data_IF_246647884785
#
_entry.id   IF_246647884785
#
_cell.length_a   1.000
_cell.length_b   1.000
_cell.length_c   1.000
_cell.angle_alpha   90.00
_cell.angle_beta   90.00
_cell.angle_gamma   90.00
#
_symmetry.space_group_name_H-M   'P 1'
#
loop_
_entity.id
_entity.type
_entity.pdbx_description
1 polymer ?
#
# COMPACT_ATOMS: atom_id res chain seq x y z
N UNK A 1 -3.73 31.90 5.81
CA UNK A 1 -2.40 33.48 5.29
C UNK A 1 -2.86 34.24 6.84
N UNK A 2 -4.08 34.02 7.22
CA UNK A 2 -4.45 34.95 8.51
C UNK A 2 -4.29 34.49 9.92
N UNK A 3 -3.94 33.43 9.76
CA UNK A 3 -2.61 32.38 10.64
C UNK A 3 -3.82 32.14 11.71
N UNK A 4 -5.32 31.60 11.14
CA UNK A 4 -6.25 31.32 12.03
C UNK A 4 -6.10 30.08 12.24
N UNK A 5 -5.92 28.90 11.00
CA UNK A 5 -5.53 27.59 11.09
C UNK A 5 -3.93 27.24 10.42
N UNK A 6 -3.72 26.16 11.41
CA UNK A 6 -2.33 25.74 10.72
C UNK A 6 -2.72 23.94 10.38
N UNK A 7 -3.12 24.60 8.95
CA UNK A 7 -3.67 23.36 8.23
C UNK A 7 -2.56 23.34 7.45
N UNK A 8 -2.42 21.48 7.32
CA UNK A 8 -1.41 20.92 6.70
C UNK A 8 -1.91 19.52 5.62
N UNK A 9 -1.44 19.45 4.50
CA UNK A 9 -1.51 18.59 3.54
C UNK A 9 -0.61 17.63 2.93
N UNK A 10 -1.13 16.16 3.66
CA UNK A 10 0.00 14.97 2.75
C UNK A 10 -0.92 14.58 2.28
N UNK A 11 0.21 14.18 0.91
CA UNK A 11 -0.47 13.27 -0.45
C UNK A 11 -0.15 11.75 -0.12
N UNK A 12 -1.03 11.29 -0.05
CA UNK A 12 -1.00 9.83 0.57
C UNK A 12 -0.57 8.79 -0.77
N UNK A 13 0.11 8.14 -0.48
CA UNK A 13 0.51 6.10 -1.45
C UNK A 13 -0.57 5.35 -1.24
N UNK A 14 -0.68 4.71 -2.40
CA UNK A 14 -1.47 3.91 -2.57
C UNK A 14 -1.38 3.07 -1.09
N UNK A 15 -2.09 2.98 -0.79
CA UNK A 15 -2.24 2.43 0.90
C UNK A 15 -2.56 0.50 0.43
N UNK A 16 -1.98 -0.43 0.65
CA UNK A 16 -2.16 -1.87 0.54
C UNK A 16 -0.66 -2.05 1.66
N UNK A 17 -1.04 -3.59 2.37
CA UNK A 17 -2.11 -3.97 2.39
C UNK A 17 -3.65 -3.95 2.75
N UNK A 18 -4.70 -2.90 2.72
CA UNK A 18 -6.05 -2.74 3.39
C UNK A 18 -6.52 -3.91 4.08
N UNK A 19 -7.35 -3.69 5.15
CA UNK A 19 -7.99 -4.70 5.40
C UNK A 19 -9.81 -4.53 4.98
N UNK A 20 -10.51 -5.40 5.28
CA UNK A 20 -11.83 -5.33 4.80
C UNK A 20 -12.11 -5.93 3.56
N UNK A 21 -12.74 -5.59 2.41
CA UNK A 21 -13.47 -6.29 1.69
C UNK A 21 -13.53 -5.62 -0.12
N UNK A 22 -13.04 -6.37 -1.13
CA UNK A 22 -13.03 -5.92 -2.51
C UNK A 22 -13.74 -4.82 -2.68
N UNK A 23 -13.63 -3.78 -3.25
CA UNK A 23 -14.12 -2.44 -3.81
C UNK A 23 -14.42 -2.16 -5.26
N UNK A 24 -15.26 -1.27 -5.77
CA UNK A 24 -15.39 -0.90 -7.06
C UNK A 24 -14.14 0.12 -7.06
N UNK A 25 -13.53 0.38 -6.36
CA UNK A 25 -12.35 1.09 -6.60
C UNK A 25 -11.44 0.59 -7.91
N UNK A 26 -10.69 1.57 -8.95
CA UNK A 26 -9.59 0.47 -9.92
C UNK A 26 -7.81 0.59 -8.96
N UNK A 27 -7.89 1.46 -7.42
CA UNK A 27 -6.87 1.16 -6.66
C UNK A 27 -7.00 -0.89 -5.78
N UNK A 28 -8.50 -1.07 -5.94
CA UNK A 28 -8.97 -2.23 -4.75
C UNK A 28 -7.69 -3.29 -5.01
N UNK A 29 -7.41 -3.30 -6.51
CA UNK A 29 -6.62 -4.64 -6.68
C UNK A 29 -5.41 -4.74 -5.71
N UNK A 30 -4.44 -3.43 -5.44
CA UNK A 30 -2.96 -3.47 -5.19
C UNK A 30 -3.20 -4.33 -4.06
N UNK A 31 -4.52 -3.93 -3.12
CA UNK A 31 -4.34 -4.71 -1.99
C UNK A 31 -5.33 -6.54 -2.07
N UNK A 32 -6.32 -6.60 -2.75
CA UNK A 32 -6.87 -7.65 -3.38
C UNK A 32 -5.67 -8.46 -3.56
N UNK A 33 -4.60 -8.14 -5.12
CA UNK A 33 -3.63 -9.81 -5.25
C UNK A 33 -3.09 -10.53 -4.23
N UNK A 34 -2.77 -9.15 -2.77
CA UNK A 34 -2.30 -10.44 -1.52
C UNK A 34 -3.21 -10.54 -0.52
N UNK A 35 -4.58 -9.56 -0.03
CA UNK A 35 -5.60 -10.15 1.16
C UNK A 35 -5.87 -11.45 0.86
N UNK A 36 -6.97 -11.25 -0.87
CA UNK A 36 -7.83 -12.68 -1.15
C UNK A 36 -6.81 -13.47 -0.47
N UNK A 37 -5.71 -13.65 -1.44
CA UNK A 37 -4.68 -15.40 -1.13
C UNK A 37 -4.62 -15.69 -0.15
N UNK A 38 -4.21 -14.58 0.71
CA UNK A 38 -3.74 -14.89 1.98
C UNK A 38 -5.11 -15.54 3.45
N UNK A 39 -6.30 -14.83 2.87
CA UNK A 39 -7.62 -15.45 3.22
C UNK A 39 -8.03 -16.77 2.40
N UNK A 40 -6.94 -17.24 1.44
CA UNK A 40 -7.50 -18.72 0.64
C UNK A 40 -8.38 -18.44 -0.20
N UNK A 41 -8.96 -17.30 -1.01
CA UNK A 41 -9.63 -16.83 -1.90
C UNK A 41 -9.13 -16.88 -3.50
N UNK A 42 -9.25 -16.83 -4.09
CA UNK A 42 -8.86 -16.58 -5.49
C UNK A 42 -8.44 -14.64 -5.40
N UNK A 43 -7.78 -14.71 -6.31
CA UNK A 43 -7.60 -13.10 -6.27
C UNK A 43 -7.33 -13.09 -8.43
N UNK A 44 -7.91 -11.95 -9.21
CA UNK A 44 -7.99 -11.66 -10.64
C UNK A 44 -6.81 -10.35 -10.13
N UNK A 45 -5.73 -10.30 -10.83
CA UNK A 45 -4.94 -9.07 -11.60
C UNK A 45 -5.65 -8.54 -12.67
N UNK A 46 -5.66 -7.18 -12.79
CA UNK A 46 -6.67 -6.77 -13.54
C UNK A 46 -5.21 -5.66 -14.66
N UNK A 47 -4.60 -6.06 -14.74
CA UNK A 47 -3.45 -5.13 -15.15
C UNK A 47 -2.34 -5.93 -15.53
N UNK A 48 -1.45 -5.18 -15.93
CA UNK A 48 0.08 -6.17 -16.49
C UNK A 48 0.71 -6.17 -15.62
N UNK A 49 1.66 -7.26 -14.96
CA UNK A 49 2.46 -7.45 -14.38
C UNK A 49 3.78 -6.39 -14.30
N UNK A 50 4.25 -5.96 -15.03
CA UNK A 50 5.11 -4.65 -15.34
C UNK A 50 4.57 -3.24 -15.17
N UNK A 51 3.40 -3.09 -14.27
CA UNK A 51 2.79 -1.76 -13.50
C UNK A 51 3.37 -1.67 -12.93
N UNK A 52 4.09 -0.62 -12.59
CA UNK A 52 4.74 0.13 -11.66
C UNK A 52 4.00 1.24 -10.83
N UNK A 53 3.94 1.35 -9.15
CA UNK A 53 2.88 2.20 -8.59
C UNK A 53 3.59 2.37 -7.29
N UNK A 54 3.51 3.93 -6.56
CA UNK A 54 4.12 4.19 -5.27
C UNK A 54 3.11 3.81 -4.26
N UNK A 55 3.34 2.79 -3.25
CA UNK A 55 2.55 1.93 -2.20
C UNK A 55 3.25 2.18 -0.69
N UNK A 56 2.67 1.89 0.12
CA UNK A 56 2.73 1.95 1.43
C UNK A 56 1.91 1.29 2.34
N UNK A 57 2.28 0.47 3.44
CA UNK A 57 1.45 0.07 4.45
C UNK A 57 0.70 1.14 4.98
N UNK A 58 -0.59 0.33 5.93
CA UNK A 58 -1.63 1.36 6.78
C UNK A 58 -1.07 2.02 7.73
N UNK A 59 0.03 1.01 8.90
CA UNK A 59 1.00 1.71 9.52
C UNK A 59 1.93 2.55 9.58
N UNK A 60 2.55 2.61 7.99
CA UNK A 60 3.60 3.46 7.65
C UNK A 60 2.17 4.59 7.35
N UNK A 61 1.23 4.76 6.68
CA UNK A 61 0.26 6.02 6.32
C UNK A 61 -0.28 6.78 7.82
N UNK A 62 -0.44 5.82 8.65
CA UNK A 62 -0.68 6.47 9.97
C UNK A 62 0.21 7.07 10.50
N UNK A 63 1.10 6.50 10.44
CA UNK A 63 2.49 7.29 11.16
C UNK A 63 3.01 8.40 10.85
N UNK A 64 2.80 8.22 9.42
CA UNK A 64 3.14 9.52 8.60
C UNK A 64 1.96 10.69 8.87
N UNK A 65 0.97 10.17 9.10
CA UNK A 65 -0.08 11.60 9.23
C UNK A 65 -0.17 12.12 10.56
N UNK A 66 0.49 11.42 11.62
CA UNK A 66 0.60 11.79 13.02
C UNK A 66 2.49 12.78 13.20
N UNK A 67 3.14 12.02 12.22
CA UNK A 67 4.47 12.81 12.29
C UNK A 67 3.91 14.24 11.60
N UNK A 68 3.06 14.42 10.34
CA UNK A 68 2.90 15.50 9.90
C UNK A 68 1.84 16.23 10.79
N UNK A 69 1.15 15.91 11.68
CA UNK A 69 0.35 16.52 12.63
C UNK A 69 1.32 17.31 13.45
N UNK A 70 2.16 16.55 14.39
CA UNK A 70 3.25 16.84 15.35
C UNK A 70 4.56 17.84 15.05
N UNK A 71 4.52 17.19 14.38
CA UNK A 71 5.91 18.42 13.62
C UNK A 71 5.39 19.71 13.58
N UNK A 72 6.70 21.06 14.11
CA UNK A 72 6.67 22.03 13.63
C UNK A 72 6.48 22.51 12.66
N UNK A 73 5.86 23.94 12.35
CA UNK A 73 5.74 24.75 10.92
C UNK A 73 7.10 24.89 10.12
N UNK A 74 7.84 24.35 10.88
CA UNK A 74 9.37 25.17 9.98
C UNK A 74 9.88 23.63 9.87
N UNK A 75 9.59 22.91 10.36
CA UNK A 75 9.82 21.22 9.75
C UNK A 75 9.00 20.76 8.71
N UNK A 76 7.89 21.07 9.20
CA UNK A 76 7.00 20.87 8.00
C UNK A 76 7.54 21.58 6.28
N UNK A 77 8.23 22.62 6.07
CA UNK A 77 8.88 23.19 5.48
C UNK A 77 8.16 23.82 4.39
N UNK A 78 7.09 24.53 4.29
CA UNK A 78 6.01 24.85 3.39
C UNK A 78 4.83 25.16 2.99
N UNK A 79 4.44 25.18 1.99
CA UNK A 79 2.67 25.61 2.12
C UNK A 79 1.56 24.50 0.97
N UNK A 80 2.84 23.66 0.66
CA UNK A 80 2.47 22.54 -0.73
C UNK A 80 2.35 21.42 0.32
N UNK A 81 1.44 20.30 -0.74
CA UNK A 81 0.98 19.59 0.51
C UNK A 81 2.47 18.31 0.13
N UNK A 82 3.04 17.77 1.36
CA UNK A 82 3.68 16.83 1.60
C UNK A 82 3.92 15.95 0.86
N UNK A 83 4.41 14.88 0.32
CA UNK A 83 3.99 13.58 -0.16
C UNK A 83 4.56 12.55 0.63
N UNK A 84 4.10 11.80 1.13
CA UNK A 84 4.36 10.81 2.31
C UNK A 84 5.01 9.68 1.72
N UNK A 85 6.12 8.97 2.17
CA UNK A 85 7.08 7.50 1.34
C UNK A 85 6.17 6.78 1.02
N UNK A 86 6.57 6.27 -0.15
CA UNK A 86 5.74 5.07 -0.63
C UNK A 86 7.18 4.40 -1.01
N UNK A 87 6.85 2.98 -1.50
CA UNK A 87 7.96 2.02 -2.21
C UNK A 87 7.43 1.64 -3.77
N UNK A 88 8.30 2.59 -4.38
CA UNK A 88 7.88 1.69 -6.00
C UNK A 88 8.18 0.67 -6.47
N UNK A 89 7.15 0.02 -6.90
CA UNK A 89 7.13 -1.52 -6.83
C UNK A 89 6.35 -1.66 -8.09
N UNK A 90 6.39 -2.79 -8.98
CA UNK A 90 6.05 -3.25 -9.71
C UNK A 90 4.80 -4.19 -9.15
N UNK A 91 3.76 -4.92 -9.70
CA UNK A 91 2.85 -5.94 -9.57
C UNK A 91 3.54 -7.38 -9.66
N UNK A 92 4.74 -7.33 -10.26
CA UNK A 92 5.33 -8.75 -10.56
C UNK A 92 5.90 -8.61 -9.23
N UNK A 93 6.78 -7.45 -8.70
CA UNK A 93 7.57 -8.06 -7.52
C UNK A 93 7.22 -7.99 -5.87
N UNK A 94 5.32 -7.20 -6.15
CA UNK A 94 4.51 -7.60 -5.32
C UNK A 94 4.18 -9.31 -5.37
N UNK A 95 3.94 -9.71 -6.17
CA UNK A 95 3.35 -11.53 -6.43
C UNK A 95 4.40 -12.18 -5.95
N UNK A 96 6.11 -11.96 -6.59
CA UNK A 96 7.11 -12.39 -6.21
C UNK A 96 7.39 -12.42 -4.12
N UNK A 97 6.79 -11.26 -4.02
CA UNK A 97 6.50 -10.86 -2.44
C UNK A 97 5.78 -11.48 -1.89
N UNK A 98 4.71 -11.72 -2.36
CA UNK A 98 3.66 -12.52 -1.73
C UNK A 98 4.11 -14.56 -1.70
N UNK A 99 5.29 -14.58 -2.94
CA UNK A 99 5.39 -15.94 -2.98
C UNK A 99 6.53 -16.28 -1.86
N UNK A 100 7.48 -15.19 -1.89
CA UNK A 100 8.56 -15.65 -1.15
C UNK A 100 8.11 -15.69 0.73
N UNK A 101 7.19 -14.68 0.96
CA UNK A 101 6.62 -14.60 2.41
C UNK A 101 5.16 -15.25 3.08
N UNK A 102 4.19 -16.04 1.72
CA UNK A 102 3.24 -16.79 2.01
C UNK A 102 3.15 -17.95 1.15
N UNK A 103 4.35 -18.39 0.29
CA UNK A 103 4.44 -19.61 -0.38
C UNK A 103 3.98 -20.01 -1.88
N UNK A 104 4.36 -20.24 -2.60
CA UNK A 104 3.70 -20.52 -3.84
C UNK A 104 2.59 -21.01 -4.10
N UNK A 105 1.65 -21.81 -3.26
CA UNK A 105 0.10 -22.34 -2.95
C UNK A 105 -0.54 -20.72 -2.89
N UNK A 106 0.17 -20.08 -2.11
CA UNK A 106 -0.80 -18.62 -1.76
C UNK A 106 -0.48 -17.99 -3.44
N UNK A 107 0.36 -18.08 -3.91
CA UNK A 107 1.38 -16.92 -4.87
C UNK A 107 -0.10 -17.61 -5.80
N UNK A 108 -0.19 -18.87 -6.05
CA UNK A 108 -0.85 -19.50 -7.56
C UNK A 108 -2.72 -19.32 -7.31
N UNK A 109 -3.11 -18.21 -6.25
CA UNK A 109 -4.35 -18.12 -6.30
C UNK A 109 -4.72 -16.80 -6.66
N UNK A 110 -3.60 -15.80 -7.61
CA UNK A 110 -3.50 -14.89 -8.27
C UNK A 110 -3.26 -15.21 -9.67
N UNK A 111 -4.53 -15.11 -10.59
CA UNK A 111 -4.43 -15.03 -11.87
C UNK A 111 -4.86 -13.96 -12.53
N UNK A 112 -4.10 -13.83 -13.97
CA UNK A 112 -4.71 -12.75 -14.57
C UNK A 112 -5.28 -12.25 -15.62
N UNK A 113 -6.12 -11.53 -15.65
CA UNK A 113 -7.20 -11.37 -16.28
C UNK A 113 -7.38 -9.74 -16.93
N UNK A 114 -7.11 -8.93 -18.15
CA UNK A 114 -7.12 -7.81 -18.06
C UNK A 114 -8.19 -7.23 -18.07
N UNK A 115 -8.67 -6.21 -17.61
CA UNK A 115 -9.60 -4.84 -17.34
C UNK A 115 -9.49 -4.27 -18.20
N UNK A 116 -9.67 -3.61 -19.27
CA UNK A 116 -9.46 -2.49 -20.34
C UNK A 116 -9.87 -0.78 -19.31
N UNK A 117 -11.07 -1.28 -18.72
CA UNK A 117 -11.10 0.14 -17.97
C UNK A 117 -10.23 0.89 -16.60
N UNK A 118 -9.74 -0.56 -16.30
CA UNK A 118 -8.84 -0.69 -14.92
C UNK A 118 -7.65 -0.11 -15.79
N UNK A 119 -7.26 -0.88 -16.64
CA UNK A 119 -5.66 -0.66 -16.63
C UNK A 119 -5.44 0.87 -17.48
N UNK A 120 -6.59 1.78 -18.63
CA UNK A 120 -6.72 2.58 -19.05
C UNK A 120 -6.50 3.75 -17.76
N UNK A 121 -7.30 3.58 -16.69
CA UNK A 121 -7.39 4.69 -15.74
C UNK A 121 -5.73 4.23 -14.75
N UNK A 122 -5.51 3.40 -14.44
CA UNK A 122 -4.23 2.67 -13.73
C UNK A 122 -2.61 3.34 -15.06
N UNK A 123 -2.84 2.99 -16.05
CA UNK A 123 -1.87 3.66 -16.94
C UNK A 123 -1.43 4.99 -16.36
N UNK A 124 -2.41 5.61 -16.05
CA UNK A 124 -2.27 7.38 -16.41
C UNK A 124 -1.87 7.95 -14.60
N UNK A 125 -2.12 7.23 -13.66
CA UNK A 125 -1.52 7.16 -12.27
C UNK A 125 0.41 7.37 -12.23
N UNK A 126 0.67 8.17 -11.41
CA UNK A 126 2.00 8.04 -11.36
C UNK A 126 2.61 6.60 -11.44
N UNK A 127 4.00 6.28 -12.06
CA UNK A 127 4.29 5.24 -11.90
C UNK A 127 5.94 5.31 -10.40
N UNK A 128 6.11 6.55 -9.95
CA UNK A 128 6.77 6.30 -8.60
C UNK A 128 6.48 7.89 -8.20
N UNK A 129 6.77 7.84 -6.56
CA UNK A 129 6.93 9.30 -6.04
C UNK A 129 8.35 9.16 -5.32
N UNK A 130 8.84 10.68 -4.95
CA UNK A 130 9.63 10.85 -4.22
C UNK A 130 9.20 11.87 -3.15
N UNK A 131 9.64 11.76 -1.67
CA UNK A 131 9.57 12.28 -0.44
C UNK A 131 10.42 12.67 0.27
N UNK A 132 10.97 13.29 -0.19
CA UNK A 132 12.57 14.49 0.31
C UNK A 132 12.05 14.93 1.14
N UNK A 133 10.62 15.67 1.18
CA UNK A 133 10.59 16.58 2.43
C UNK A 133 10.25 15.78 3.81
N UNK A 134 9.32 14.81 3.34
CA UNK A 134 9.05 13.55 4.67
C UNK A 134 10.21 13.16 4.64
N UNK A 135 10.98 12.41 4.04
CA UNK A 135 12.55 11.99 4.44
C UNK A 135 13.29 13.38 5.62
N UNK A 136 13.33 14.27 5.75
CA UNK A 136 13.44 15.41 6.64
C UNK A 136 12.66 15.29 7.87
N UNK A 137 11.73 14.87 8.04
CA UNK A 137 10.73 14.72 9.10
C UNK A 137 10.98 13.03 9.54
N UNK A 138 12.12 12.45 9.26
CA UNK A 138 12.22 10.68 9.60
C UNK A 138 11.66 9.74 9.25
N UNK A 139 10.34 10.55 8.13
CA UNK A 139 9.86 9.41 7.50
C UNK A 139 10.41 9.06 6.31
N UNK A 140 10.13 7.37 6.46
CA UNK A 140 10.61 6.71 4.78
C UNK A 140 10.08 5.51 4.53
N UNK A 141 9.84 5.12 3.64
CA UNK A 141 9.26 4.22 2.84
C UNK A 141 10.16 2.57 2.98
N UNK A 142 8.99 1.65 3.62
CA UNK A 142 9.66 0.72 3.58
C UNK A 142 10.68 -0.16 2.77
N UNK A 143 10.90 -0.97 3.32
CA UNK A 143 12.43 -1.46 2.38
C UNK A 143 12.04 -2.32 1.18
N UNK A 144 11.17 -2.88 1.27
CA UNK A 144 11.08 -4.33 0.93
C UNK A 144 9.21 -4.50 1.03
N UNK A 145 8.95 -4.95 -0.31
CA UNK A 145 7.17 -5.29 -0.08
C UNK A 145 6.95 -6.38 0.46
N UNK A 146 7.78 -6.98 1.04
CA UNK A 146 7.83 -8.42 1.73
C UNK A 146 7.34 -7.98 3.03
N UNK A 147 8.14 -6.42 3.54
CA UNK A 147 8.07 -5.59 4.72
C UNK A 147 6.32 -5.17 4.93
N UNK A 148 5.78 -5.19 4.11
CA UNK A 148 4.27 -4.63 4.24
C UNK A 148 3.18 -5.70 3.83
N UNK A 149 3.94 -7.03 3.32
CA UNK A 149 2.54 -8.19 3.83
C UNK A 149 3.14 -8.71 5.31
N UNK A 150 4.16 -8.87 5.74
CA UNK A 150 4.43 -9.29 7.42
C UNK A 150 3.75 -8.31 7.91
N UNK A 151 3.76 -6.85 7.70
CA UNK A 151 2.77 -6.08 8.71
C UNK A 151 1.69 -6.38 8.93
N UNK A 152 0.60 -6.72 7.18
CA UNK A 152 -0.42 -6.67 6.98
C UNK A 152 -0.66 -8.27 8.15
N UNK A 153 0.14 -8.88 7.86
CA UNK A 153 0.09 -10.57 8.53
C UNK A 153 -0.22 -9.88 10.01
N UNK A 154 0.40 -9.28 10.27
CA UNK A 154 0.72 -9.11 12.08
C UNK A 154 -0.06 -9.06 12.64
N UNK A 155 -0.92 -7.43 11.71
CA UNK A 155 -2.31 -6.94 11.81
C UNK A 155 -3.57 -7.53 12.20
N UNK A 156 -3.30 -8.50 11.13
CA UNK A 156 -4.31 -9.94 11.04
C UNK A 156 -4.66 -10.74 12.15
N UNK A 157 -2.97 -10.74 12.85
CA UNK A 157 -3.08 -12.13 14.14
C UNK A 157 -3.63 -11.19 15.39
N UNK A 158 -3.40 -9.84 15.00
CA UNK A 158 -3.50 -9.41 16.75
C UNK A 158 -5.26 -8.53 16.33
N UNK A 159 -5.92 -8.97 15.30
CA UNK A 159 -7.13 -8.81 15.44
C UNK A 159 -8.18 -9.85 15.51
N UNK A 160 -9.15 -9.45 15.46
CA UNK A 160 -10.78 -10.42 15.96
C UNK A 160 -10.77 -11.64 14.91
N UNK A 161 -10.43 -11.34 13.65
CA UNK A 161 -10.54 -11.88 12.19
C UNK A 161 -9.42 -12.44 12.01
N UNK A 162 -8.75 -12.92 12.58
CA UNK A 162 -7.32 -13.39 12.29
C UNK A 162 -7.56 -14.91 11.18
N UNK A 163 -8.50 -15.61 11.90
CA UNK A 163 -8.39 -17.37 11.24
C UNK A 163 -8.95 -16.85 10.01
N UNK A 164 -9.99 -16.31 10.00
CA UNK A 164 -10.77 -15.60 8.86
C UNK A 164 -9.48 -15.10 7.52
N UNK A 165 -9.11 -14.05 8.06
CA UNK A 165 -8.26 -13.02 7.18
C UNK A 165 -7.05 -14.57 6.56
N UNK A 166 -6.66 -14.96 7.33
CA UNK A 166 -5.37 -15.48 7.11
C UNK A 166 -5.40 -17.26 6.85
N UNK A 167 -6.48 -17.69 6.77
CA UNK A 167 -7.13 -19.50 6.58
C UNK A 167 -6.28 -20.05 4.93
N UNK A 168 -5.78 -18.94 4.38
CA UNK A 168 -4.72 -19.42 3.40
C UNK A 168 -3.79 -19.33 3.28
N UNK A 169 -3.08 -18.60 4.81
CA UNK A 169 -1.50 -19.03 4.94
C UNK A 169 -1.23 -19.83 5.77
N UNK A 170 -0.26 -20.28 5.54
CA UNK A 170 0.61 -21.44 6.95
C UNK A 170 2.01 -20.72 7.43
N UNK A 171 1.93 -20.62 8.61
CA UNK A 171 3.41 -19.65 8.88
C UNK A 171 4.18 -20.80 8.81
#
# INVERSE_FOLDING_TARGET
>A
RKGYIDGRSARLMTVTVRPGKPNGAASSFFSGIIREPLAGEPSVCPVSPDVSHPVTSAGATVDGLITVFECSREAYGGRTALNLPGLNVTVQEMLDALERVAGPEVRARVTFERNETIAGIVSRWPKGSSSVRANKLGLFAEKTFDDIIRQYIADCQAGPNAAQALKGYKA
#
